data_IF_953851062636
#
_entry.id   IF_953851062636
#
_cell.length_a   1.000
_cell.length_b   1.000
_cell.length_c   1.000
_cell.angle_alpha   90.00
_cell.angle_beta   90.00
_cell.angle_gamma   90.00
#
_symmetry.space_group_name_H-M   'P 1'
#
loop_
_entity.id
_entity.type
_entity.pdbx_description
1 polymer ?
#
# COMPACT_ATOMS: atom_id res chain seq x y z
N UNK A 1 8.50 -38.05 50.17
CA UNK A 1 6.97 -37.37 49.65
C UNK A 1 6.36 -36.20 48.94
N UNK A 2 6.04 -36.14 47.39
CA UNK A 2 5.63 -34.93 46.98
C UNK A 2 6.47 -34.27 46.08
N UNK A 3 7.12 -34.19 44.83
CA UNK A 3 6.69 -33.16 43.58
C UNK A 3 6.71 -31.70 43.66
N UNK A 4 7.39 -31.63 42.66
CA UNK A 4 7.52 -30.52 41.76
C UNK A 4 7.87 -29.15 41.72
N UNK A 5 8.71 -28.74 40.78
CA UNK A 5 9.00 -27.00 40.06
C UNK A 5 8.78 -25.73 40.45
N UNK A 6 9.86 -25.23 40.19
CA UNK A 6 9.57 -24.04 39.50
C UNK A 6 10.92 -23.66 39.13
N UNK A 7 11.81 -23.22 37.60
CA UNK A 7 11.94 -21.98 36.83
C UNK A 7 12.18 -20.50 37.39
N UNK A 8 13.61 -20.16 36.96
CA UNK A 8 13.65 -19.07 36.42
C UNK A 8 14.15 -17.66 37.36
N UNK A 9 15.13 -17.14 37.43
CA UNK A 9 15.53 -15.54 37.62
C UNK A 9 16.61 -16.05 37.52
N UNK A 10 17.98 -15.65 36.69
CA UNK A 10 19.04 -14.82 36.91
C UNK A 10 19.11 -13.10 36.60
N UNK A 11 19.35 -12.81 37.56
CA UNK A 11 19.13 -10.75 37.55
C UNK A 11 20.97 -11.12 36.98
N UNK A 12 20.85 -9.76 36.03
CA UNK A 12 21.93 -9.28 35.31
C UNK A 12 21.51 -7.47 35.04
N UNK A 13 22.24 -7.32 36.43
CA UNK A 13 22.23 -5.88 36.04
C UNK A 13 23.13 -5.27 35.31
N UNK A 14 22.22 -4.82 34.39
CA UNK A 14 22.96 -3.83 33.68
C UNK A 14 23.50 -2.49 34.45
N UNK A 15 24.81 -1.95 34.45
CA UNK A 15 24.82 -0.75 34.72
C UNK A 15 24.60 0.50 33.60
N UNK A 16 23.66 1.65 34.24
CA UNK A 16 23.45 2.54 33.14
C UNK A 16 24.52 3.28 33.07
N UNK A 17 25.51 3.35 32.25
CA UNK A 17 26.78 4.33 31.64
C UNK A 17 25.90 4.65 30.27
N UNK A 18 25.64 6.21 30.59
CA UNK A 18 25.18 6.65 29.08
C UNK A 18 26.16 6.75 28.24
N UNK A 19 25.77 5.91 27.08
CA UNK A 19 26.18 5.88 25.86
C UNK A 19 25.94 6.97 24.83
N UNK A 20 26.56 7.53 24.83
CA UNK A 20 27.10 8.59 23.37
C UNK A 20 26.29 7.87 22.26
N UNK A 21 24.95 7.09 21.87
CA UNK A 21 25.10 6.88 20.49
C UNK A 21 25.10 7.65 18.97
N UNK A 22 26.51 7.80 18.70
CA UNK A 22 27.45 8.24 17.13
C UNK A 22 26.14 7.80 16.46
N UNK A 23 26.02 8.47 15.41
CA UNK A 23 24.82 8.35 14.41
C UNK A 23 25.48 7.09 13.30
N UNK A 24 24.49 6.28 13.82
CA UNK A 24 25.00 4.98 12.93
C UNK A 24 24.34 4.93 11.35
N UNK A 25 25.23 5.26 10.59
CA UNK A 25 24.93 5.22 9.16
C UNK A 25 23.72 4.15 8.71
N UNK A 26 22.63 3.91 8.45
CA UNK A 26 22.49 2.15 7.43
C UNK A 26 21.64 2.08 6.27
N UNK A 27 22.33 0.90 5.92
CA UNK A 27 22.33 0.81 4.47
C UNK A 27 21.46 -0.36 4.45
N UNK A 28 20.51 0.14 3.02
CA UNK A 28 19.83 -1.55 2.30
C UNK A 28 19.91 -1.50 1.35
N UNK A 29 19.88 -3.35 0.95
CA UNK A 29 20.33 -3.65 -0.46
C UNK A 29 18.62 -4.29 -1.00
N UNK A 30 18.79 -3.90 -2.55
CA UNK A 30 17.24 -4.37 -2.94
C UNK A 30 17.77 -3.89 -4.32
N UNK A 31 16.64 -4.31 -5.32
CA UNK A 31 16.14 -3.88 -6.62
C UNK A 31 15.04 -3.06 -6.29
N UNK A 32 15.59 -1.63 -6.42
CA UNK A 32 14.26 -0.08 -6.15
C UNK A 32 13.92 0.41 -7.55
N UNK A 33 14.64 0.14 -9.03
CA UNK A 33 14.13 0.46 -9.98
C UNK A 33 13.29 -0.28 -10.77
N UNK A 34 13.54 -1.70 -10.52
CA UNK A 34 12.80 -2.36 -11.43
C UNK A 34 14.04 -3.17 -12.18
N UNK A 35 15.23 -3.31 -12.72
CA UNK A 35 16.14 -3.69 -13.70
C UNK A 35 16.90 -4.90 -13.47
N UNK A 36 15.92 -5.37 -12.02
CA UNK A 36 17.01 -6.86 -11.61
C UNK A 36 18.08 -7.05 -11.07
N UNK A 37 18.66 -5.72 -10.93
CA UNK A 37 19.87 -5.33 -9.91
C UNK A 37 19.67 -4.90 -8.71
N UNK A 38 20.93 -5.14 -7.74
CA UNK A 38 21.10 -5.32 -6.53
C UNK A 38 21.42 -3.20 -6.30
N UNK A 39 20.70 -2.80 -6.35
CA UNK A 39 20.87 -0.95 -5.62
C UNK A 39 20.81 -0.99 -3.90
N UNK A 40 21.37 0.23 -3.69
CA UNK A 40 21.51 0.67 -2.39
C UNK A 40 20.81 1.70 -2.09
N UNK A 41 20.14 1.85 -0.74
CA UNK A 41 19.66 2.83 -0.27
C UNK A 41 20.38 3.28 1.29
N UNK A 42 21.06 4.38 1.72
CA UNK A 42 21.79 5.09 2.49
C UNK A 42 20.55 5.75 2.99
N UNK A 43 20.49 5.71 4.73
CA UNK A 43 20.13 6.47 5.62
C UNK A 43 21.73 7.08 6.55
N UNK A 44 21.51 8.84 6.03
CA UNK A 44 22.61 9.47 7.04
C UNK A 44 22.33 10.34 7.35
N UNK A 45 23.16 11.45 8.38
CA UNK A 45 22.34 12.56 8.76
C UNK A 45 23.55 13.36 7.79
N UNK A 46 22.45 14.60 7.63
CA UNK A 46 23.00 15.74 6.79
C UNK A 46 22.73 17.03 6.94
N UNK A 47 23.92 18.02 7.72
CA UNK A 47 23.70 19.27 8.49
C UNK A 47 22.87 19.04 9.27
N UNK A 48 22.78 17.62 10.52
CA UNK A 48 21.94 18.09 11.65
C UNK A 48 20.20 16.91 10.91
N UNK A 49 20.48 17.07 9.57
CA UNK A 49 19.14 16.38 9.06
C UNK A 49 19.15 15.29 8.71
N UNK A 50 18.75 14.48 8.94
CA UNK A 50 18.25 12.60 8.41
C UNK A 50 18.37 12.62 7.14
N UNK A 51 18.57 11.61 6.31
CA UNK A 51 18.59 12.28 4.38
C UNK A 51 18.90 10.58 4.29
N UNK A 52 18.33 10.80 2.97
CA UNK A 52 17.85 9.14 2.08
C UNK A 52 18.57 9.10 1.20
N UNK A 53 19.66 8.21 0.45
CA UNK A 53 19.96 8.14 -0.84
C UNK A 53 19.99 6.96 -1.01
N UNK A 54 19.52 6.46 -2.63
CA UNK A 54 19.30 5.23 -3.70
C UNK A 54 20.67 5.54 -4.89
N UNK A 55 21.04 4.42 -4.27
CA UNK A 55 22.46 4.14 -5.44
C UNK A 55 22.11 3.31 -6.48
N UNK A 56 21.47 3.74 -7.58
CA UNK A 56 21.49 2.57 -8.52
C UNK A 56 22.94 1.97 -9.11
N UNK A 57 22.60 0.94 -9.22
CA UNK A 57 23.95 0.21 -10.20
C UNK A 57 24.21 0.57 -11.44
N UNK A 58 23.32 1.25 -11.76
CA UNK A 58 23.72 1.95 -13.27
C UNK A 58 24.25 3.56 -13.13
N UNK A 59 25.00 3.81 -12.16
CA UNK A 59 25.07 4.64 -11.57
C UNK A 59 24.74 6.21 -11.20
N UNK A 60 23.11 6.04 -11.44
CA UNK A 60 21.81 6.77 -11.05
C UNK A 60 22.14 6.78 -9.80
N UNK A 61 22.57 8.36 -9.19
CA UNK A 61 22.62 8.65 -7.86
C UNK A 61 21.14 9.39 -7.52
N UNK A 62 20.17 8.76 -6.38
CA UNK A 62 19.08 9.97 -6.24
C UNK A 62 19.60 10.13 -4.93
N UNK A 63 19.36 11.22 -4.60
CA UNK A 63 20.10 11.49 -2.80
C UNK A 63 18.80 12.68 -2.42
N UNK A 64 17.67 12.19 -1.62
CA UNK A 64 17.51 13.25 -0.85
C UNK A 64 16.94 13.51 0.39
N UNK A 65 17.30 14.81 0.79
CA UNK A 65 17.08 15.12 2.38
C UNK A 65 15.98 15.38 3.13
N UNK A 66 15.51 14.08 3.46
CA UNK A 66 14.06 14.28 4.15
C UNK A 66 14.71 15.10 5.71
N UNK A 67 13.84 16.22 6.20
CA UNK A 67 13.75 16.77 7.47
C UNK A 67 12.79 15.76 8.56
N UNK A 68 13.54 15.65 9.45
CA UNK A 68 12.04 14.81 10.50
C UNK A 68 12.95 15.44 11.82
N UNK A 69 11.69 16.05 12.63
CA UNK A 69 12.13 16.26 13.75
C UNK A 69 11.58 15.36 14.92
N UNK A 70 12.13 14.31 14.87
CA UNK A 70 12.34 13.56 16.62
C UNK A 70 13.75 13.33 17.02
N UNK A 71 13.67 13.53 18.03
CA UNK A 71 14.51 13.38 19.48
C UNK A 71 15.25 12.00 19.46
N UNK A 72 14.39 10.78 18.71
CA UNK A 72 14.31 9.35 18.68
C UNK A 72 14.75 8.86 17.37
N UNK A 73 15.94 8.06 17.14
CA UNK A 73 16.28 7.50 16.17
C UNK A 73 15.76 6.13 15.46
N UNK A 74 14.66 6.28 14.94
CA UNK A 74 13.77 5.40 14.71
C UNK A 74 13.92 5.58 13.18
N UNK A 75 13.75 4.20 12.36
CA UNK A 75 14.03 3.71 10.98
C UNK A 75 12.78 4.34 10.38
N UNK A 76 12.50 5.41 9.21
CA UNK A 76 11.52 5.58 8.58
C UNK A 76 10.92 5.15 7.64
N UNK A 77 11.84 3.63 7.03
CA UNK A 77 11.21 3.12 6.23
C UNK A 77 10.63 1.99 6.27
N UNK A 78 9.09 2.66 6.09
CA UNK A 78 7.90 1.20 6.23
C UNK A 78 7.88 0.35 5.06
N UNK A 79 7.83 0.56 3.91
CA UNK A 79 7.78 -0.48 3.07
C UNK A 79 8.66 -0.48 1.60
N UNK A 80 8.99 -1.63 1.05
CA UNK A 80 9.98 -1.75 -0.09
C UNK A 80 9.19 -2.84 -0.47
N UNK A 81 8.86 -2.25 -1.96
CA UNK A 81 9.12 -3.49 -3.24
C UNK A 81 10.24 -2.83 -4.51
N UNK A 82 10.30 -3.78 -5.61
CA UNK A 82 10.65 -3.26 -6.63
C UNK A 82 10.13 -1.64 -7.44
N UNK A 83 10.91 -0.37 -7.62
CA UNK A 83 9.56 0.41 -7.68
C UNK A 83 9.45 1.30 -7.17
N UNK A 84 9.11 0.64 -6.18
CA UNK A 84 8.36 1.51 -4.68
C UNK A 84 8.78 1.67 -3.31
N UNK A 85 8.60 3.13 -2.91
CA UNK A 85 9.53 3.14 -1.44
C UNK A 85 8.28 3.97 -1.01
N UNK A 86 8.70 3.28 0.95
CA UNK A 86 7.94 4.27 1.61
C UNK A 86 8.32 4.99 2.33
N UNK A 87 8.74 6.25 2.63
CA UNK A 87 9.33 6.39 4.01
C UNK A 87 8.33 7.61 4.89
N UNK A 88 8.39 7.22 5.79
CA UNK A 88 7.58 7.43 7.34
C UNK A 88 8.72 8.39 8.02
N UNK A 89 7.83 9.73 7.92
CA UNK A 89 8.22 10.72 8.43
C UNK A 89 7.58 11.05 10.18
N UNK A 90 7.83 10.76 11.04
CA UNK A 90 7.09 10.79 12.37
C UNK A 90 7.76 11.61 13.70
N UNK A 91 6.98 12.43 13.58
CA UNK A 91 7.05 13.86 14.72
C UNK A 91 6.54 13.45 16.22
N UNK A 92 7.58 12.98 17.08
CA UNK A 92 6.93 12.46 18.27
C UNK A 92 5.58 11.81 18.13
N UNK A 93 4.97 11.73 19.51
CA UNK A 93 3.81 10.58 19.50
C UNK A 93 2.18 11.77 18.59
N UNK A 94 2.41 12.55 17.88
CA UNK A 94 1.12 13.38 17.30
C UNK A 94 0.98 13.57 15.98
N UNK A 95 1.94 13.38 14.99
CA UNK A 95 2.47 13.28 13.49
C UNK A 95 3.52 12.21 12.78
N UNK A 96 2.37 11.87 11.95
CA UNK A 96 3.01 10.77 10.98
C UNK A 96 2.92 11.09 9.90
N UNK A 97 4.59 11.09 8.75
CA UNK A 97 4.05 11.78 7.28
C UNK A 97 4.24 10.42 6.41
N UNK A 98 3.80 9.61 5.96
CA UNK A 98 4.39 8.78 4.25
C UNK A 98 4.31 9.53 3.56
N UNK A 99 5.24 9.49 3.13
CA UNK A 99 6.72 9.52 1.79
C UNK A 99 6.60 9.03 0.76
N UNK A 100 5.66 8.63 -0.30
CA UNK A 100 5.86 7.33 -1.53
C UNK A 100 6.30 7.81 -2.44
N UNK A 101 7.06 7.54 -3.16
CA UNK A 101 7.87 7.14 -3.93
C UNK A 101 7.71 6.23 -4.83
N UNK A 102 7.88 6.46 -6.13
CA UNK A 102 7.39 5.63 -7.46
C UNK A 102 8.64 5.53 -8.66
N UNK A 103 8.81 4.62 -8.81
CA UNK A 103 9.72 4.34 -10.42
C UNK A 103 9.13 4.48 -11.45
N UNK A 104 9.23 5.40 -12.14
CA UNK A 104 8.54 5.37 -13.81
C UNK A 104 9.48 6.12 -15.03
N UNK A 105 9.51 5.43 -15.75
CA UNK A 105 10.14 5.84 -17.03
C UNK A 105 11.51 6.24 -16.97
N UNK A 106 11.99 5.47 -16.25
CA UNK A 106 13.88 6.02 -15.72
C UNK A 106 14.05 6.90 -14.16
N UNK A 107 12.88 7.15 -13.44
CA UNK A 107 13.33 7.73 -12.91
C UNK A 107 12.16 7.83 -11.35
N UNK A 108 12.85 8.92 -10.43
CA UNK A 108 12.08 8.58 -9.33
C UNK A 108 11.03 9.99 -8.88
N UNK A 109 10.03 9.35 -8.60
CA UNK A 109 8.52 10.41 -8.69
C UNK A 109 8.47 10.49 -7.22
N UNK A 110 8.30 11.80 -6.59
CA UNK A 110 7.37 11.73 -5.22
C UNK A 110 5.98 11.59 -6.10
N UNK A 111 5.16 10.45 -5.36
CA UNK A 111 4.21 9.99 -5.66
C UNK A 111 2.80 11.24 -4.81
N UNK A 112 2.79 10.77 -3.44
CA UNK A 112 2.26 11.73 -2.56
C UNK A 112 2.95 11.78 -1.19
N UNK A 113 1.85 12.29 -0.22
CA UNK A 113 2.77 12.35 1.39
C UNK A 113 1.00 12.21 1.73
N UNK A 114 1.46 11.26 2.69
CA UNK A 114 0.15 10.99 4.06
C UNK A 114 0.35 11.21 5.64
N UNK A 115 0.18 12.30 5.78
CA UNK A 115 -0.20 12.55 7.24
C UNK A 115 -0.95 12.39 8.24
N UNK A 116 -0.78 11.83 9.27
CA UNK A 116 -1.75 10.57 10.00
C UNK A 116 -0.93 11.93 11.07
N UNK A 117 -2.57 12.25 11.79
CA UNK A 117 -2.47 13.40 13.48
C UNK A 117 -2.75 12.32 14.32
N UNK A 118 -2.55 11.77 15.46
CA UNK A 118 -2.83 11.56 16.65
C UNK A 118 -3.80 11.87 17.27
N UNK A 119 -5.10 11.52 17.52
CA UNK A 119 -6.39 11.80 18.02
C UNK A 119 -7.47 12.18 17.85
N UNK A 120 -7.33 12.66 16.20
CA UNK A 120 -8.67 13.09 15.69
C UNK A 120 -8.85 12.11 13.93
N UNK A 121 -8.06 11.15 13.73
CA UNK A 121 -7.97 10.09 12.89
C UNK A 121 -7.95 10.89 11.70
N UNK A 122 -7.40 12.14 11.81
CA UNK A 122 -7.28 12.64 10.68
C UNK A 122 -5.97 12.40 9.41
N UNK A 123 -6.51 11.51 8.20
CA UNK A 123 -5.55 11.51 7.19
C UNK A 123 -5.38 12.47 5.92
N UNK A 124 -4.56 13.21 6.30
CA UNK A 124 -4.38 14.27 4.96
C UNK A 124 -3.87 13.77 3.95
N UNK A 125 -4.06 13.40 2.74
CA UNK A 125 -3.52 12.67 1.89
C UNK A 125 -3.07 13.96 0.97
N UNK A 126 -1.63 14.09 0.03
CA UNK A 126 -1.88 14.92 -0.66
C UNK A 126 -0.37 14.10 -1.77
N UNK A 127 -1.31 14.22 -3.15
CA UNK A 127 -0.86 13.79 -4.45
C UNK A 127 -0.45 14.73 -5.17
N UNK A 128 1.59 14.69 -5.33
CA UNK A 128 2.27 15.44 -5.99
C UNK A 128 3.16 14.52 -6.60
N UNK A 129 2.72 14.06 -8.09
CA UNK A 129 3.55 13.55 -9.25
C UNK A 129 4.82 14.80 -9.59
N UNK A 130 5.91 14.59 -8.65
CA UNK A 130 7.10 15.53 -8.84
C UNK A 130 8.10 14.58 -9.33
N UNK A 131 9.11 14.90 -10.45
CA UNK A 131 10.15 14.59 -10.68
C UNK A 131 10.86 14.74 -10.17
N UNK A 132 12.03 13.75 -9.77
CA UNK A 132 13.23 14.44 -8.68
C UNK A 132 14.46 14.55 -9.03
N UNK A 133 14.56 14.02 -10.32
CA UNK A 133 15.83 14.51 -11.30
C UNK A 133 15.85 15.55 -12.46
N UNK A 134 14.40 16.33 -12.55
CA UNK A 134 14.47 17.71 -12.86
C UNK A 134 13.82 18.71 -11.28
N UNK A 135 13.78 18.50 -10.60
CA UNK A 135 13.49 19.38 -9.38
C UNK A 135 15.31 19.92 -8.03
N UNK A 136 15.42 21.23 -8.34
CA UNK A 136 16.36 21.13 -7.24
C UNK A 136 15.76 21.59 -6.10
N UNK A 137 14.75 21.77 -5.73
CA UNK A 137 13.62 21.70 -4.37
C UNK A 137 12.55 21.08 -4.59
N UNK A 138 12.36 20.46 -3.50
CA UNK A 138 11.02 19.90 -3.27
C UNK A 138 9.48 21.28 -3.06
N UNK A 139 9.88 22.41 -3.52
CA UNK A 139 9.02 23.17 -2.93
C UNK A 139 8.16 24.26 -4.21
N UNK A 140 8.44 23.97 -5.43
CA UNK A 140 8.63 24.42 -6.38
C UNK A 140 7.32 23.66 -7.55
N UNK A 141 7.09 22.54 -6.83
CA UNK A 141 5.88 22.37 -7.59
C UNK A 141 4.50 22.61 -7.23
N UNK A 142 3.61 22.94 -8.40
CA UNK A 142 2.31 23.84 -8.00
C UNK A 142 1.58 22.65 -6.89
N UNK A 143 1.03 23.08 -5.75
CA UNK A 143 0.30 22.46 -4.68
C UNK A 143 -0.82 22.25 -5.38
N UNK A 144 -0.98 21.05 -5.88
CA UNK A 144 -2.39 20.30 -6.10
C UNK A 144 -3.09 20.42 -4.44
N UNK A 145 -3.60 21.74 -3.90
CA UNK A 145 -4.22 21.39 -2.76
C UNK A 145 -5.63 20.66 -3.04
N UNK A 146 -5.15 19.22 -2.38
CA UNK A 146 -6.70 18.88 -2.44
C UNK A 146 -7.51 19.43 -1.28
N UNK A 147 -7.74 20.33 -1.53
CA UNK A 147 -8.62 21.19 -0.30
C UNK A 147 -9.54 19.83 0.40
N UNK A 148 -9.52 19.59 2.07
CA UNK A 148 -9.99 19.43 2.30
C UNK A 148 -11.32 18.77 2.07
N UNK A 149 -11.76 17.65 1.86
CA UNK A 149 -13.12 17.21 1.18
C UNK A 149 -13.37 16.21 2.63
N UNK A 150 -14.69 17.39 3.00
CA UNK A 150 -15.39 16.51 3.67
C UNK A 150 -15.62 15.23 3.75
N UNK A 151 -16.70 14.14 4.27
CA UNK A 151 -17.06 13.49 3.92
C UNK A 151 -17.61 13.14 2.66
N UNK A 152 -18.82 14.20 2.55
CA UNK A 152 -19.86 14.11 1.41
C UNK A 152 -18.74 14.47 0.38
N UNK A 153 -17.75 15.31 0.49
CA UNK A 153 -17.15 15.54 -0.87
C UNK A 153 -16.38 13.90 -1.30
N UNK A 154 -15.81 12.88 -0.41
CA UNK A 154 -14.99 11.87 -0.50
C UNK A 154 -16.33 11.19 -0.90
N UNK A 155 -17.40 11.16 -0.67
CA UNK A 155 -18.58 10.39 -1.16
C UNK A 155 -18.79 11.08 -2.96
N UNK A 156 -18.92 11.98 -3.06
CA UNK A 156 -19.30 12.66 -4.45
C UNK A 156 -18.17 11.93 -5.19
N UNK A 157 -16.58 12.02 -4.83
CA UNK A 157 -15.66 11.40 -5.31
C UNK A 157 -15.93 10.04 -6.16
N UNK A 158 -16.05 9.14 -4.50
CA UNK A 158 -15.96 8.06 -4.83
C UNK A 158 -17.39 7.86 -6.00
N UNK A 159 -18.68 8.32 -5.85
CA UNK A 159 -19.64 8.08 -6.89
C UNK A 159 -19.31 8.21 -8.13
N UNK A 160 -18.30 9.31 -8.24
CA UNK A 160 -18.01 9.71 -9.71
C UNK A 160 -17.16 9.08 -10.23
N UNK A 161 -16.00 8.55 -9.71
CA UNK A 161 -14.91 7.59 -10.12
C UNK A 161 -15.55 5.60 -10.03
N UNK A 162 -16.63 5.51 -9.07
CA UNK A 162 -17.24 4.18 -9.57
C UNK A 162 -18.16 4.21 -11.14
N UNK A 163 -18.64 5.76 -10.76
CA UNK A 163 -19.02 5.52 -11.95
C UNK A 163 -18.50 5.38 -13.70
N UNK A 164 -17.56 6.31 -13.49
CA UNK A 164 -16.72 6.49 -14.58
C UNK A 164 -15.99 4.97 -15.26
N UNK A 165 -15.98 4.28 -13.85
CA UNK A 165 -15.12 2.79 -14.03
C UNK A 165 -16.32 2.07 -14.57
N UNK A 166 -17.27 2.20 -14.04
CA UNK A 166 -18.49 1.37 -14.01
C UNK A 166 -18.64 1.37 -15.88
N UNK A 167 -18.98 3.07 -16.58
CA UNK A 167 -19.05 3.60 -18.25
C UNK A 167 -17.94 2.71 -18.77
N UNK A 168 -16.77 2.84 -18.40
CA UNK A 168 -15.42 2.42 -18.93
C UNK A 168 -15.31 0.97 -19.42
N UNK A 169 -16.06 -0.31 -18.48
CA UNK A 169 -15.82 -1.46 -18.45
C UNK A 169 -17.22 -1.65 -19.28
N UNK A 170 -18.21 -1.38 -19.51
CA UNK A 170 -19.40 -1.00 -20.01
C UNK A 170 -18.87 -1.21 -21.80
N UNK A 171 -17.92 0.03 -21.74
CA UNK A 171 -17.62 0.19 -23.02
C UNK A 171 -16.44 -0.20 -23.88
N UNK A 172 -15.82 -1.15 -22.69
CA UNK A 172 -14.66 -1.70 -22.69
C UNK A 172 -13.61 -0.57 -23.60
N UNK A 173 -13.67 0.40 -22.52
CA UNK A 173 -12.02 1.78 -22.78
C UNK A 173 -11.58 1.07 -21.50
N UNK A 174 -10.62 0.50 -22.10
CA UNK A 174 -9.72 0.22 -20.81
C UNK A 174 -8.66 0.93 -20.48
N UNK A 175 -7.97 1.86 -21.44
CA UNK A 175 -6.66 2.85 -20.69
C UNK A 175 -7.68 3.85 -19.84
N UNK A 176 -8.99 3.97 -19.43
CA UNK A 176 -9.25 4.75 -18.15
C UNK A 176 -9.51 3.58 -16.94
N UNK A 177 -9.52 2.52 -17.27
CA UNK A 177 -9.27 1.69 -16.25
C UNK A 177 -7.42 0.92 -16.28
N UNK A 178 -6.83 1.24 -16.89
CA UNK A 178 -5.22 1.18 -16.97
C UNK A 178 -4.80 2.41 -15.94
N UNK A 179 -5.24 3.72 -16.68
CA UNK A 179 -4.94 5.11 -16.01
C UNK A 179 -5.76 4.95 -14.67
N UNK A 180 -6.05 4.27 -14.13
CA UNK A 180 -6.39 4.32 -12.58
C UNK A 180 -5.02 4.83 -11.52
N UNK A 181 -5.68 5.41 -10.82
CA UNK A 181 -4.81 6.06 -9.86
C UNK A 181 -5.07 5.16 -8.71
N UNK A 182 -4.04 4.40 -8.33
CA UNK A 182 -4.19 3.56 -6.92
C UNK A 182 -4.14 4.26 -5.80
N UNK A 183 -3.95 5.10 -5.50
CA UNK A 183 -4.04 6.01 -4.36
C UNK A 183 -5.49 6.69 -3.81
N UNK A 184 -6.16 7.43 -5.30
CA UNK A 184 -7.55 7.30 -5.24
C UNK A 184 -8.63 5.92 -4.56
N UNK A 185 -8.38 4.17 -4.82
CA UNK A 185 -8.98 3.87 -4.07
C UNK A 185 -8.62 3.63 -3.00
N UNK A 186 -7.38 3.77 -2.35
CA UNK A 186 -7.30 4.01 -0.92
C UNK A 186 -7.82 4.62 -0.07
N UNK A 187 -7.46 6.31 -0.62
CA UNK A 187 -8.44 7.13 -0.13
C UNK A 187 -10.05 7.13 -0.32
N UNK A 188 -10.18 6.85 -1.56
CA UNK A 188 -11.91 5.77 -1.17
C UNK A 188 -12.22 5.20 -0.20
N UNK A 189 -11.72 4.00 0.06
CA UNK A 189 -11.31 2.95 0.85
C UNK A 189 -11.68 3.59 2.39
N UNK A 190 -10.64 4.55 3.06
CA UNK A 190 -10.89 4.91 4.05
C UNK A 190 -11.56 6.03 4.54
N UNK A 191 -12.16 6.49 3.78
CA UNK A 191 -12.83 7.85 3.80
C UNK A 191 -14.44 7.40 3.51
N UNK A 192 -14.67 6.41 2.38
CA UNK A 192 -16.22 6.02 2.45
C UNK A 192 -16.56 4.89 3.54
N UNK A 193 -17.72 5.21 4.32
CA UNK A 193 -18.03 4.21 5.05
C UNK A 193 -18.61 2.76 4.75
N UNK A 194 -18.44 2.26 4.78
CA UNK A 194 -18.38 0.63 3.79
C UNK A 194 -19.84 -0.16 4.71
N UNK A 195 -20.73 0.04 4.07
CA UNK A 195 -21.91 -0.55 3.76
C UNK A 195 -22.12 -1.36 3.17
N UNK A 196 -23.58 -2.14 2.86
CA UNK A 196 -23.91 -2.84 1.28
C UNK A 196 -23.76 -2.34 0.11
N UNK A 197 -24.33 -0.88 -0.36
CA UNK A 197 -24.02 -0.43 -1.12
C UNK A 197 -22.76 -0.02 -1.21
N UNK A 198 -21.72 0.69 -0.31
CA UNK A 198 -20.51 0.80 -1.07
C UNK A 198 -19.54 -0.55 -1.19
N UNK A 199 -19.74 -1.37 -0.71
CA UNK A 199 -18.96 -2.96 -0.35
C UNK A 199 -19.37 -3.35 -1.71
N UNK A 200 -20.54 -3.34 -2.12
CA UNK A 200 -20.66 -3.87 -3.67
C UNK A 200 -19.63 -2.89 -4.39
N UNK A 201 -20.15 -1.44 -4.96
CA UNK A 201 -19.29 -0.84 -5.76
C UNK A 201 -17.93 -1.18 -5.46
N UNK A 202 -17.01 -0.91 -4.58
CA UNK A 202 -15.85 -1.77 -4.27
C UNK A 202 -15.38 -2.80 -4.69
N UNK A 203 -15.96 -3.97 -4.43
CA UNK A 203 -15.84 -5.30 -5.06
C UNK A 203 -16.52 -5.07 -6.76
N UNK A 204 -17.36 -4.28 -7.54
CA UNK A 204 -17.19 -3.95 -8.78
C UNK A 204 -16.06 -3.65 -8.97
N UNK A 205 -15.95 -2.20 -8.52
CA UNK A 205 -14.11 -1.85 -8.68
C UNK A 205 -12.87 -2.91 -9.09
N UNK A 206 -12.93 -3.47 -7.72
CA UNK A 206 -11.11 -4.60 -7.91
C UNK A 206 -12.02 -5.95 -9.09
N UNK A 207 -13.68 -5.75 -9.48
CA UNK A 207 -13.37 -7.00 -10.66
C UNK A 207 -13.32 -5.82 -11.75
N UNK A 208 -13.85 -4.71 -12.24
CA UNK A 208 -13.46 -4.04 -13.19
C UNK A 208 -12.01 -3.98 -14.04
N UNK A 209 -11.17 -3.70 -12.80
CA UNK A 209 -10.05 -3.37 -13.03
C UNK A 209 -9.07 -4.90 -13.06
N UNK A 210 -9.68 -6.14 -12.61
CA UNK A 210 -8.96 -7.63 -13.15
C UNK A 210 -9.85 -8.14 -14.64
N UNK A 211 -10.82 -7.12 -15.16
CA UNK A 211 -11.01 -7.98 -16.39
C UNK A 211 -10.41 -6.74 -17.48
N UNK A 212 -9.34 -5.87 -17.03
CA UNK A 212 -8.69 -5.53 -18.43
C UNK A 212 -7.62 -6.58 -18.94
N UNK A 213 -7.89 -6.71 -20.34
CA UNK A 213 -6.85 -7.64 -21.18
C UNK A 213 -5.35 -7.24 -20.67
N UNK A 214 -4.70 -8.10 -20.61
CA UNK A 214 -3.48 -8.45 -20.09
C UNK A 214 -3.24 -7.08 -18.98
N UNK A 215 -4.05 -7.47 -17.95
CA UNK A 215 -3.93 -6.83 -16.76
C UNK A 215 -2.66 -6.76 -16.03
N UNK A 216 -2.25 -5.68 -15.63
CA UNK A 216 -0.81 -5.61 -15.20
C UNK A 216 -0.65 -5.92 -13.85
N UNK A 217 0.71 -6.60 -13.49
CA UNK A 217 0.85 -6.61 -12.10
C UNK A 217 0.44 -5.61 -11.06
N UNK A 218 0.77 -4.43 -11.16
CA UNK A 218 -0.23 -3.45 -10.17
C UNK A 218 -1.49 -3.15 -9.94
N UNK A 219 -2.24 -3.29 -11.17
CA UNK A 219 -3.80 -3.49 -11.09
C UNK A 219 -3.95 -4.45 -10.41
N UNK A 220 -3.68 -6.28 -10.56
CA UNK A 220 -4.07 -7.25 -10.26
C UNK A 220 -4.11 -7.26 -8.46
N UNK A 221 -2.68 -6.87 -7.82
CA UNK A 221 -2.22 -5.71 -6.67
C UNK A 221 -3.59 -5.18 -5.77
N UNK A 222 -3.79 -4.21 -6.78
CA UNK A 222 -4.46 -3.27 -6.04
C UNK A 222 -5.87 -4.28 -6.13
N UNK A 223 -6.38 -4.93 -6.83
CA UNK A 223 -7.88 -5.65 -6.63
C UNK A 223 -7.69 -6.14 -5.29
N UNK A 224 -6.37 -7.47 -5.25
CA UNK A 224 -6.42 -7.74 -4.17
C UNK A 224 -6.44 -6.98 -2.85
N UNK A 225 -6.21 -5.83 -2.76
CA UNK A 225 -5.57 -4.90 -1.65
C UNK A 225 -7.28 -4.68 -1.47
N UNK A 226 -8.08 -3.90 -2.23
CA UNK A 226 -9.26 -3.77 -2.23
C UNK A 226 -10.05 -4.93 -1.38
N UNK A 227 -9.88 -6.00 -1.78
CA UNK A 227 -10.65 -7.67 -1.72
C UNK A 227 -10.39 -7.88 -0.03
N UNK A 228 -9.25 -7.47 -0.08
CA UNK A 228 -8.79 -8.11 1.57
C UNK A 228 -9.20 -7.30 2.65
N UNK A 229 -9.38 -5.65 2.36
CA UNK A 229 -10.20 -4.68 3.12
C UNK A 229 -11.36 -5.09 3.13
N UNK A 230 -12.35 -5.36 2.04
CA UNK A 230 -13.50 -6.01 2.09
C UNK A 230 -13.50 -7.20 2.90
N UNK A 231 -12.99 -8.14 2.72
CA UNK A 231 -12.80 -9.60 3.43
C UNK A 231 -13.02 -9.29 4.79
N UNK A 232 -11.92 -8.14 5.50
CA UNK A 232 -11.57 -8.00 6.95
C UNK A 232 -12.70 -7.32 7.84
N UNK A 233 -13.51 -6.71 6.57
CA UNK A 233 -14.93 -6.58 7.30
C UNK A 233 -16.44 -6.91 7.02
N UNK A 234 -16.12 -6.95 5.95
CA UNK A 234 -17.68 -7.87 5.41
C UNK A 234 -16.61 -9.38 5.15
N UNK A 235 -16.52 -10.32 6.04
CA UNK A 235 -16.14 -11.55 5.73
C UNK A 235 -16.97 -12.82 5.54
N UNK A 236 -18.28 -12.66 5.21
CA UNK A 236 -19.17 -13.13 4.62
C UNK A 236 -19.54 -12.86 3.04
N UNK A 237 -19.04 -11.94 2.30
CA UNK A 237 -18.99 -11.37 1.36
C UNK A 237 -18.69 -12.54 0.43
N UNK A 238 -19.84 -13.60 -0.24
CA UNK A 238 -19.13 -14.49 -1.29
C UNK A 238 -18.74 -13.51 -2.93
N UNK A 239 -18.87 -13.02 -2.96
CA UNK A 239 -18.19 -12.42 -4.29
C UNK A 239 -17.20 -12.17 -4.39
N UNK A 240 -16.48 -11.30 -2.55
CA UNK A 240 -15.35 -10.69 -2.81
C UNK A 240 -14.29 -11.80 -2.61
N UNK A 241 -14.57 -13.12 -2.65
CA UNK A 241 -13.31 -14.26 -2.17
C UNK A 241 -13.56 -14.99 -3.77
N UNK A 242 -14.58 -14.77 -4.96
CA UNK A 242 -13.99 -15.27 -6.22
C UNK A 242 -13.35 -14.52 -6.76
N UNK A 243 -13.02 -13.06 -6.57
CA UNK A 243 -12.83 -12.02 -7.32
C UNK A 243 -11.15 -11.90 -6.88
N UNK A 244 -11.23 -12.31 -5.14
CA UNK A 244 -9.84 -12.49 -5.00
C UNK A 244 -8.99 -13.63 -5.26
N UNK A 245 -10.01 -15.03 -5.34
CA UNK A 245 -9.56 -16.18 -6.05
C UNK A 245 -8.75 -15.79 -7.76
N UNK A 246 -9.68 -14.97 -8.33
CA UNK A 246 -9.47 -14.54 -9.56
C UNK A 246 -8.13 -13.87 -9.92
N UNK A 247 -8.13 -12.49 -8.74
CA UNK A 247 -6.84 -11.99 -8.83
C UNK A 247 -5.33 -12.96 -8.34
N UNK A 248 -5.26 -13.48 -7.15
CA UNK A 248 -4.68 -14.48 -6.89
C UNK A 248 -3.66 -15.09 -8.24
N UNK A 249 -5.27 -15.27 -8.56
CA UNK A 249 -4.82 -16.69 -9.92
C UNK A 249 -3.84 -15.86 -11.23
N UNK A 250 -4.61 -14.50 -11.55
CA UNK A 250 -3.48 -13.47 -12.47
C UNK A 250 -2.87 -13.34 -11.91
N UNK A 251 -2.43 -13.22 -11.07
CA UNK A 251 -1.00 -12.97 -10.68
C UNK A 251 0.20 -14.29 -10.38
N UNK A 252 -0.63 -15.53 -10.39
CA UNK A 252 0.18 -16.79 -10.42
C UNK A 252 0.41 -17.81 -9.14
N UNK A 253 -0.12 -16.91 -8.22
CA UNK A 253 -0.10 -17.03 -7.03
C UNK A 253 -1.27 -18.48 -6.51
N UNK A 254 -1.01 -19.53 -7.21
CA UNK A 254 -2.22 -20.73 -7.30
C UNK A 254 -2.34 -20.69 -5.68
N UNK A 255 -1.70 -20.86 -4.17
CA UNK A 255 -1.88 -21.41 -3.41
C UNK A 255 -2.85 -20.10 -2.49
N UNK A 256 -2.55 -18.89 -3.13
CA UNK A 256 -3.45 -17.88 -2.08
C UNK A 256 -4.67 -17.97 -3.46
N UNK A 257 -4.64 -18.04 -4.33
CA UNK A 257 -6.06 -18.28 -4.96
C UNK A 257 -6.87 -19.61 -4.66
N UNK A 258 -6.47 -20.50 -4.37
CA UNK A 258 -7.08 -21.79 -4.35
C UNK A 258 -7.44 -21.85 -2.72
N UNK A 259 -6.96 -20.93 -1.61
CA UNK A 259 -7.56 -20.40 -0.59
C UNK A 259 -9.01 -19.94 -0.61
N UNK A 260 -8.78 -18.79 -1.47
CA UNK A 260 -9.70 -17.78 -1.61
C UNK A 260 -10.89 -18.61 -2.49
N UNK A 261 -10.85 -19.62 -3.83
CA UNK A 261 -11.69 -20.48 -4.19
C UNK A 261 -12.53 -21.14 -3.51
N UNK A 262 -11.47 -21.70 -1.78
CA UNK A 262 -12.50 -22.72 -1.50
C UNK A 262 -13.23 -22.17 -0.27
N UNK A 263 -12.72 -20.91 0.13
CA UNK A 263 -13.74 -19.88 0.73
C UNK A 263 -15.12 -19.68 0.18
N UNK A 264 -15.17 -19.21 -0.86
CA UNK A 264 -15.91 -19.12 -1.73
C UNK A 264 -16.71 -20.05 -2.14
N UNK A 265 -16.58 -21.68 -2.27
CA UNK A 265 -17.23 -22.58 -2.28
C UNK A 265 -18.24 -23.56 -1.07
N UNK A 266 -17.11 -22.83 0.09
CA UNK A 266 -17.77 -22.64 1.31
C UNK A 266 -19.04 -21.99 1.74
N UNK A 267 -18.94 -20.48 1.12
CA UNK A 267 -20.19 -20.08 1.67
C UNK A 267 -20.96 -19.87 0.84
N UNK A 268 -20.58 -20.55 -0.88
CA UNK A 268 -21.90 -20.93 -1.72
C UNK A 268 -22.56 -22.15 -1.42
N UNK A 269 -21.77 -23.01 -0.91
CA UNK A 269 -22.69 -24.26 -0.01
C UNK A 269 -23.46 -23.86 0.53
N UNK A 270 -22.78 -22.90 1.78
CA UNK A 270 -23.67 -22.56 3.04
C UNK A 270 -25.45 -22.00 2.79
N UNK A 271 -25.00 -21.18 1.84
CA UNK A 271 -26.34 -20.58 1.47
C UNK A 271 -26.91 -20.99 0.31
N UNK A 272 -27.07 -22.89 0.03
CA UNK A 272 -27.96 -23.30 -1.07
C UNK A 272 -27.00 -22.95 -2.48
N UNK A 273 -26.35 -22.36 -2.62
CA UNK A 273 -26.21 -22.30 -4.42
C UNK A 273 -25.03 -22.89 -5.12
N UNK A 274 -24.75 -24.07 -4.17
CA UNK A 274 -23.59 -24.37 -4.96
C UNK A 274 -23.66 -24.58 -6.59
N UNK A 275 -24.48 -25.11 -6.83
CA UNK A 275 -25.36 -24.71 -8.37
C UNK A 275 -24.49 -23.49 -9.35
N UNK A 276 -24.40 -22.68 -8.52
CA UNK A 276 -24.23 -21.25 -9.33
C UNK A 276 -22.77 -21.27 -9.21
N UNK A 277 -21.46 -22.22 -8.85
CA UNK A 277 -20.27 -22.50 -8.51
C UNK A 277 -19.78 -22.58 -10.06
N UNK A 278 -18.47 -21.53 -10.83
CA UNK A 278 -18.34 -21.26 -12.23
C UNK A 278 -17.26 -22.22 -11.97
N UNK A 279 -17.39 -23.18 -13.17
CA UNK A 279 -16.45 -24.32 -13.50
C UNK A 279 -14.75 -24.24 -13.35
N UNK A 280 -14.76 -23.40 -13.18
CA UNK A 280 -13.29 -22.43 -13.11
C UNK A 280 -12.56 -22.56 -12.24
N UNK A 281 -13.36 -22.98 -10.73
CA UNK A 281 -13.25 -22.33 -9.67
C UNK A 281 -12.99 -23.50 -9.20
N UNK A 282 -13.41 -25.11 -9.31
CA UNK A 282 -13.00 -26.10 -9.48
C UNK A 282 -11.87 -26.92 -10.05
N UNK A 283 -11.67 -25.90 -11.02
CA UNK A 283 -10.51 -26.68 -11.85
C UNK A 283 -8.74 -25.63 -11.39
N UNK A 284 -9.12 -24.84 -10.99
CA UNK A 284 -8.61 -23.76 -10.00
C UNK A 284 -7.37 -23.95 -8.70
N UNK A 285 -8.12 -24.63 -8.51
CA UNK A 285 -8.24 -25.34 -6.76
C UNK A 285 -7.42 -27.16 -6.82
N UNK A 286 -6.89 -27.25 -8.05
CA UNK A 286 -6.23 -28.78 -8.19
C UNK A 286 -4.68 -28.52 -8.47
#
# INVERSE_FOLDING_TARGET
>A
MMKKLLKFTYLILALVLPLTIFSQDYVLYGDFNKDKEKDVLEYYYNNGSPSIKILLKSHKIFSRNIGFSTEEYYMPILYKKPGYIIINESYGSRYDNDYIYKWIEDDWYLFGIFHKIEGDGIVNSYLEKVNLSKTEKLGDSEFVNIQNKNFTEYQFLFEKTYNQYLDAYKKKDFEILKNHDQFLTLNLLNHTELNNNSVQKFNDIAFFIQSIPNCDYHLLQESINILLYIIKEFPNRTVAYINLGDAYWGLEEKDNASHAYQKYIELMKASGKECKIPKRVFERIK
#
